data_IF_845187555771
#
_entry.id   IF_845187555771
#
_cell.length_a   1.000
_cell.length_b   1.000
_cell.length_c   1.000
_cell.angle_alpha   90.00
_cell.angle_beta   90.00
_cell.angle_gamma   90.00
#
_symmetry.space_group_name_H-M   'P 1'
#
loop_
_entity.id
_entity.type
_entity.pdbx_description
1 polymer ?
#
# COMPACT_ATOMS: atom_id res chain seq x y z
N UNK A 1 -3.74 -9.16 -28.33
CA UNK A 1 -2.51 -9.02 -27.74
C UNK A 1 -2.89 -9.17 -26.65
N UNK A 2 -2.16 -9.62 -25.79
CA UNK A 2 -2.75 -9.74 -24.33
C UNK A 2 -2.50 -8.29 -22.90
N UNK A 3 -2.89 -8.18 -22.32
CA UNK A 3 -2.89 -6.60 -21.46
C UNK A 3 -1.12 -6.85 -21.43
N UNK A 4 -0.70 -5.45 -20.97
CA UNK A 4 0.25 -5.43 -20.69
C UNK A 4 -0.06 -4.50 -19.13
N UNK A 5 -0.08 -5.83 -17.38
CA UNK A 5 -0.54 -4.53 -16.63
C UNK A 5 0.74 -4.66 -15.80
N UNK A 6 1.03 -3.93 -15.39
CA UNK A 6 2.29 -3.39 -14.20
C UNK A 6 1.66 -3.48 -12.64
N UNK A 7 2.49 -4.62 -12.11
CA UNK A 7 1.89 -4.79 -10.99
C UNK A 7 3.12 -4.11 -9.64
N UNK A 8 2.79 -3.38 -9.05
CA UNK A 8 3.29 -2.34 -8.25
C UNK A 8 3.13 -2.97 -6.62
N UNK A 9 4.98 -3.57 -5.79
CA UNK A 9 4.77 -4.18 -4.80
C UNK A 9 5.49 -3.23 -4.07
N UNK A 10 5.71 -3.12 -2.78
CA UNK A 10 6.96 -3.07 -1.97
C UNK A 10 8.18 -3.70 -1.61
N UNK A 11 7.88 -5.04 -1.64
CA UNK A 11 8.74 -5.97 -1.09
C UNK A 11 9.48 -7.22 -2.09
N UNK A 12 10.49 -7.72 -2.48
CA UNK A 12 10.81 -8.84 -3.21
C UNK A 12 10.19 -9.77 -2.99
N UNK A 13 9.32 -10.11 -1.81
CA UNK A 13 8.48 -11.62 -1.06
C UNK A 13 7.15 -11.33 -1.91
N UNK A 14 6.81 -9.82 -2.07
CA UNK A 14 5.44 -9.72 -2.39
C UNK A 14 5.33 -9.84 -4.49
N UNK A 15 7.07 -9.67 -5.18
CA UNK A 15 7.17 -9.79 -6.08
C UNK A 15 6.87 -11.13 -6.53
N UNK A 16 7.70 -12.35 -5.66
CA UNK A 16 7.38 -14.12 -5.93
C UNK A 16 5.74 -13.73 -5.63
N UNK A 17 5.03 -13.15 -4.69
CA UNK A 17 3.58 -13.82 -4.41
C UNK A 17 3.06 -12.99 -5.68
N UNK A 18 3.31 -12.18 -6.43
CA UNK A 18 2.69 -11.67 -7.55
C UNK A 18 2.79 -12.75 -9.00
N UNK A 19 3.80 -13.02 -9.14
CA UNK A 19 4.40 -13.95 -10.24
C UNK A 19 4.07 -13.35 -11.67
N UNK A 20 4.48 -12.21 -11.50
CA UNK A 20 4.19 -11.65 -13.01
C UNK A 20 5.45 -11.54 -13.91
N UNK A 21 5.60 -11.20 -15.10
CA UNK A 21 6.63 -10.60 -15.62
C UNK A 21 7.09 -8.98 -15.33
N UNK A 22 6.01 -8.36 -15.77
CA UNK A 22 5.84 -7.38 -15.49
C UNK A 22 5.65 -6.80 -14.10
N UNK A 23 6.69 -6.78 -12.98
CA UNK A 23 6.55 -6.38 -11.35
C UNK A 23 7.53 -5.04 -11.13
N UNK A 24 7.28 -4.37 -10.78
CA UNK A 24 8.08 -2.84 -10.27
C UNK A 24 7.99 -3.21 -8.26
N UNK A 25 9.25 -3.00 -8.17
CA UNK A 25 9.38 -3.25 -6.83
C UNK A 25 9.98 -1.85 -5.75
N UNK A 26 8.99 -1.06 -5.61
CA UNK A 26 9.12 0.27 -4.89
C UNK A 26 9.64 0.31 -3.87
N UNK A 27 9.90 -0.43 -2.82
CA UNK A 27 10.93 -0.58 -1.90
C UNK A 27 10.66 0.42 -0.70
N UNK A 28 9.51 0.73 -0.36
CA UNK A 28 8.44 1.56 0.43
C UNK A 28 8.84 3.04 -0.09
N UNK A 29 8.88 3.40 -1.28
CA UNK A 29 8.92 4.92 -1.91
C UNK A 29 8.22 5.02 -3.21
N UNK A 30 6.96 6.02 -3.07
CA UNK A 30 6.32 6.52 -4.02
C UNK A 30 6.92 6.93 -5.39
N UNK A 31 7.97 8.08 -5.07
CA UNK A 31 8.90 8.42 -6.23
C UNK A 31 9.38 7.39 -7.17
N UNK A 32 10.11 6.40 -6.48
CA UNK A 32 11.05 5.60 -6.74
C UNK A 32 9.73 4.57 -7.11
N UNK A 33 8.70 3.83 -7.10
CA UNK A 33 7.80 3.68 -7.79
C UNK A 33 7.35 4.35 -8.78
N UNK A 34 7.33 5.76 -8.66
CA UNK A 34 6.54 6.01 -10.36
C UNK A 34 7.82 6.11 -11.30
N UNK A 35 9.04 6.49 -11.10
CA UNK A 35 10.23 6.31 -12.08
C UNK A 35 10.05 5.28 -12.81
N UNK A 36 9.89 4.11 -11.44
CA UNK A 36 10.16 2.65 -12.27
C UNK A 36 9.47 2.21 -12.92
N UNK A 37 8.24 3.22 -13.07
CA UNK A 37 6.69 2.69 -14.17
C UNK A 37 7.42 3.20 -15.29
N UNK A 38 7.97 4.73 -15.40
CA UNK A 38 8.05 5.18 -16.51
C UNK A 38 9.17 4.63 -17.27
N UNK A 39 10.38 4.44 -16.34
CA UNK A 39 11.30 3.05 -17.41
C UNK A 39 10.27 1.71 -17.77
N UNK A 40 9.45 1.51 -16.83
CA UNK A 40 9.17 -0.24 -17.77
C UNK A 40 8.28 -0.10 -19.23
N UNK A 41 8.19 1.16 -19.61
CA UNK A 41 7.83 1.33 -20.92
C UNK A 41 5.70 1.54 -20.79
N UNK A 42 5.25 1.28 -21.92
CA UNK A 42 3.76 1.42 -22.26
C UNK A 42 3.18 0.01 -21.55
N UNK A 43 2.11 0.73 -20.71
CA UNK A 43 1.21 -0.53 -20.30
C UNK A 43 -0.09 -0.11 -20.43
N UNK A 44 -0.57 -1.03 -20.11
CA UNK A 44 -2.23 -0.72 -20.49
C UNK A 44 -3.24 -0.52 -18.71
N UNK A 45 -2.84 -1.46 -17.68
CA UNK A 45 -3.40 -0.51 -16.44
C UNK A 45 -2.05 -0.88 -15.44
N UNK A 46 -2.59 -0.34 -13.99
CA UNK A 46 -1.28 -0.70 -13.24
C UNK A 46 -2.23 -1.00 -11.65
N UNK A 47 -1.43 -2.46 -11.14
CA UNK A 47 -2.25 -2.84 -9.94
C UNK A 47 -1.25 -2.40 -8.54
N UNK A 48 -1.63 -1.75 -7.65
CA UNK A 48 -0.21 -1.76 -6.33
C UNK A 48 -1.00 -3.27 -5.56
N UNK A 49 -0.06 -3.87 -5.04
CA UNK A 49 -0.12 -5.11 -4.66
C UNK A 49 0.59 -5.55 -3.57
N UNK A 50 0.24 -5.73 -2.24
CA UNK A 50 1.02 -5.77 -1.30
C UNK A 50 0.59 -5.64 0.02
N UNK A 51 1.54 -5.99 0.97
CA UNK A 51 1.30 -5.56 2.50
C UNK A 51 0.59 -4.52 3.03
N UNK A 52 0.17 -3.84 3.66
CA UNK A 52 0.10 -2.76 4.34
C UNK A 52 -0.11 -2.59 6.05
N UNK A 53 0.36 -1.46 6.57
CA UNK A 53 -0.46 -1.40 8.17
C UNK A 53 -1.57 -0.80 8.37
N UNK A 54 -2.47 -1.71 9.14
CA UNK A 54 -3.90 -1.28 9.44
C UNK A 54 -4.35 -0.55 10.20
N UNK A 55 -5.20 0.63 10.06
CA UNK A 55 -5.59 1.51 10.71
C UNK A 55 -6.69 1.80 11.33
N UNK A 56 -7.76 1.18 10.63
CA UNK A 56 -9.07 1.00 11.36
C UNK A 56 -9.43 -0.02 12.28
N UNK A 57 -10.16 0.20 13.62
CA UNK A 57 -10.48 -0.36 14.33
C UNK A 57 -11.08 -2.20 13.80
N UNK A 58 -10.91 -2.74 14.60
CA UNK A 58 -11.61 -4.22 14.33
C UNK A 58 -11.15 -5.39 13.36
N UNK A 59 -9.88 -4.52 12.68
CA UNK A 59 -8.66 -5.17 11.47
C UNK A 59 -8.13 -6.45 12.12
N UNK A 60 -7.71 -7.78 11.36
CA UNK A 60 -6.81 -8.95 11.89
C UNK A 60 -5.68 -8.73 10.38
N UNK A 61 -4.71 -9.57 11.16
CA UNK A 61 -3.28 -9.55 10.38
C UNK A 61 -4.13 -10.80 9.03
N UNK A 62 -4.30 -10.33 7.97
CA UNK A 62 -4.37 -11.10 6.69
C UNK A 62 -5.75 -10.39 6.32
N UNK A 63 -6.27 -9.60 6.83
CA UNK A 63 -7.64 -9.20 6.09
C UNK A 63 -7.30 -8.33 4.90
N UNK A 64 -8.05 -8.47 4.67
CA UNK A 64 -7.59 -7.90 2.75
C UNK A 64 -8.42 -6.92 2.35
N UNK A 65 -8.24 -5.39 2.14
CA UNK A 65 -8.48 -4.23 1.59
C UNK A 65 -8.24 -4.13 -0.25
N UNK A 66 -9.45 -3.65 -0.42
CA UNK A 66 -9.31 -3.06 -1.47
C UNK A 66 -9.78 -2.01 -1.88
N UNK A 67 -8.64 -0.91 -2.74
CA UNK A 67 -8.93 0.34 -2.00
C UNK A 67 -9.79 0.90 -3.38
N UNK A 68 -11.22 1.84 -3.00
CA UNK A 68 -11.64 2.48 -3.50
C UNK A 68 -11.04 4.21 -3.96
N UNK A 69 -10.16 4.62 -2.94
CA UNK A 69 -9.17 5.75 -3.38
C UNK A 69 -7.97 5.49 -2.40
N UNK A 70 -6.78 6.60 -3.28
CA UNK A 70 -5.88 6.78 -2.45
C UNK A 70 -5.51 8.00 -1.89
N UNK A 71 -5.23 8.43 -0.48
CA UNK A 71 -5.03 9.67 0.04
C UNK A 71 -4.03 9.99 0.54
N UNK A 72 -3.29 11.00 -0.21
CA UNK A 72 -1.57 11.37 -0.03
C UNK A 72 -1.85 13.03 -0.31
N UNK A 73 -1.32 13.13 -1.13
CA UNK A 73 -0.78 14.88 -1.34
C UNK A 73 -2.05 15.17 -2.37
N UNK A 74 -2.94 14.31 -2.72
CA UNK A 74 -3.83 14.24 -3.73
C UNK A 74 -5.19 12.87 -3.58
N UNK A 75 -6.13 13.00 -4.21
CA UNK A 75 -7.21 12.04 -3.47
C UNK A 75 -7.39 11.06 -5.42
N UNK A 76 -6.71 10.00 -5.74
CA UNK A 76 -6.15 9.34 -6.52
C UNK A 76 -7.70 8.14 -6.08
N UNK A 77 -8.72 8.17 -7.21
CA UNK A 77 -9.83 7.16 -7.47
C UNK A 77 -8.97 6.32 -7.96
N UNK A 78 -9.50 4.88 -7.65
CA UNK A 78 -9.53 3.66 -8.34
C UNK A 78 -10.26 3.27 -9.23
N UNK A 79 -9.79 2.56 -10.22
CA UNK A 79 -11.24 2.10 -11.41
C UNK A 79 -12.32 1.52 -10.98
N UNK A 80 -13.25 1.85 -10.83
CA UNK A 80 -14.82 1.42 -10.30
C UNK A 80 -14.88 -0.43 -11.12
N UNK A 81 -14.49 -0.08 -12.29
CA UNK A 81 -15.32 -1.69 -12.66
C UNK A 81 -14.72 -2.86 -12.15
N UNK A 82 -12.96 -2.74 -12.41
CA UNK A 82 -12.00 -3.47 -11.94
C UNK A 82 -12.63 -3.69 -10.37
N UNK A 83 -12.61 -2.33 -9.75
CA UNK A 83 -12.81 -2.95 -7.99
C UNK A 83 -14.21 -3.94 -7.82
N UNK A 84 -15.59 -3.54 -8.59
CA UNK A 84 -15.82 -4.57 -8.71
C UNK A 84 -16.20 -6.26 -8.65
N UNK A 85 -15.25 -6.57 -9.80
CA UNK A 85 -14.45 -7.57 -10.32
C UNK A 85 -13.88 -8.51 -9.18
N UNK A 86 -12.96 -7.46 -8.61
CA UNK A 86 -12.19 -7.96 -7.62
C UNK A 86 -12.81 -8.39 -6.54
N UNK A 87 -14.09 -7.50 -5.62
CA UNK A 87 -15.02 -7.48 -4.75
C UNK A 87 -15.74 -8.73 -4.85
N UNK A 88 -15.92 -9.39 -5.99
CA UNK A 88 -17.39 -10.48 -6.18
C UNK A 88 -16.28 -11.48 -6.16
N UNK A 89 -14.46 -11.70 -7.22
CA UNK A 89 -13.99 -13.24 -6.61
C UNK A 89 -13.47 -12.57 -5.22
N UNK A 90 -13.09 -11.85 -4.56
CA UNK A 90 -12.74 -12.03 -3.50
C UNK A 90 -13.49 -12.03 -2.17
N UNK A 91 -13.63 -13.04 -1.68
CA UNK A 91 -15.21 -12.65 -0.45
C UNK A 91 -14.38 -12.43 0.77
N UNK A 92 -15.34 -11.22 1.22
CA UNK A 92 -14.41 -11.02 2.66
C UNK A 92 -13.56 -9.89 2.77
N UNK A 93 -13.05 -9.43 1.39
CA UNK A 93 -12.76 -8.63 1.31
C UNK A 93 -13.13 -6.93 1.31
N UNK A 94 -12.81 -6.01 2.68
CA UNK A 94 -12.84 -4.93 2.72
C UNK A 94 -12.99 -3.84 1.71
N UNK A 95 -13.77 -2.88 0.96
CA UNK A 95 -13.43 -1.76 0.15
C UNK A 95 -13.17 -0.31 1.37
N UNK A 96 -12.34 0.25 0.75
CA UNK A 96 -12.60 1.49 1.39
C UNK A 96 -10.87 2.26 0.81
N UNK A 97 -11.20 3.39 1.40
CA UNK A 97 -9.42 4.24 1.25
C UNK A 97 -8.65 3.69 1.98
N UNK A 98 -7.10 3.71 1.06
CA UNK A 98 -5.73 3.60 1.63
C UNK A 98 -5.19 5.14 1.37
N UNK A 99 -4.32 5.43 2.74
CA UNK A 99 -3.41 6.16 2.81
C UNK A 99 -1.98 6.79 2.13
N UNK A 100 -1.37 7.13 1.19
CA UNK A 100 -0.05 6.77 1.12
C UNK A 100 0.87 7.42 1.80
N UNK A 101 1.74 7.10 2.25
CA UNK A 101 2.76 7.56 3.29
C UNK A 101 4.01 7.80 2.43
N UNK A 102 5.06 8.75 2.94
CA UNK A 102 6.59 8.39 2.76
C UNK A 102 7.34 7.27 3.47
N UNK A 103 6.81 7.13 5.11
CA UNK A 103 7.10 6.79 5.91
C UNK A 103 6.67 5.92 6.90
N UNK A 104 7.70 4.68 7.12
CA UNK A 104 6.46 4.11 7.93
C UNK A 104 5.75 4.02 9.24
N UNK A 105 4.50 3.81 9.27
CA UNK A 105 3.70 4.18 10.61
C UNK A 105 3.93 3.24 11.25
N UNK A 106 4.77 2.78 12.46
CA UNK A 106 4.79 1.63 13.40
C UNK A 106 4.01 2.05 15.04
N UNK A 107 3.85 3.37 15.19
CA UNK A 107 3.14 4.22 16.28
C UNK A 107 1.42 3.74 16.13
N UNK A 108 0.79 3.18 17.68
CA UNK A 108 -0.44 3.34 17.34
C UNK A 108 -1.36 4.32 17.36
N UNK A 109 -0.41 5.40 18.06
CA UNK A 109 -1.51 6.72 18.17
C UNK A 109 -1.36 7.55 16.80
N UNK A 110 -0.38 7.01 16.17
CA UNK A 110 -0.24 7.78 14.65
C UNK A 110 -1.61 6.99 13.95
N UNK A 111 -1.42 5.89 14.05
CA UNK A 111 -2.48 4.71 12.73
C UNK A 111 -3.97 5.28 13.53
N UNK A 112 -3.98 5.85 14.67
CA UNK A 112 -5.56 5.67 15.25
C UNK A 112 -5.83 7.51 14.59
N UNK A 113 -4.39 8.66 14.45
CA UNK A 113 -5.13 9.60 14.21
C UNK A 113 -5.30 9.72 12.78
N UNK A 114 -4.28 8.74 12.18
CA UNK A 114 -4.80 8.65 10.36
C UNK A 114 -6.36 8.04 9.94
N UNK A 115 -6.55 7.05 10.62
CA UNK A 115 -7.46 6.68 10.90
C UNK A 115 -9.19 7.94 11.28
N UNK A 116 -8.66 8.40 11.87
CA UNK A 116 -9.48 9.74 12.95
C UNK A 116 -9.78 10.77 11.47
N UNK A 117 -8.74 11.09 10.95
CA UNK A 117 -8.75 12.43 9.94
C UNK A 117 -9.44 12.14 8.55
N UNK A 118 -9.30 10.84 8.25
CA UNK A 118 -9.27 10.20 6.73
C UNK A 118 -10.08 9.63 6.80
N UNK A 119 -10.45 8.52 7.47
CA UNK A 119 -11.83 7.43 7.92
C UNK A 119 -10.95 6.27 6.73
N UNK A 120 -10.03 5.89 6.29
CA UNK A 120 -9.17 4.94 5.62
C UNK A 120 -9.09 4.02 6.26
N UNK A 121 -8.79 2.51 5.81
CA UNK A 121 -8.75 1.46 6.33
C UNK A 121 -7.14 0.90 6.55
N UNK A 122 -6.60 1.33 6.05
CA UNK A 122 -4.93 1.16 6.04
C UNK A 122 -4.04 1.96 5.25
N UNK A 123 -2.73 2.01 5.47
CA UNK A 123 -1.82 2.70 5.28
C UNK A 123 0.02 1.99 4.20
N UNK A 124 0.19 2.57 3.13
CA UNK A 124 1.46 1.85 2.70
C UNK A 124 1.95 3.17 1.73
N UNK A 125 3.34 2.99 1.15
CA UNK A 125 4.02 3.88 1.21
C UNK A 125 4.62 3.51 -0.60
N UNK A 126 3.50 2.96 -1.61
CA UNK A 126 4.16 2.85 -2.84
C UNK A 126 2.86 2.99 -3.82
N UNK A 127 1.03 2.87 -3.24
CA UNK A 127 0.12 2.71 -3.81
C UNK A 127 -0.46 4.31 -4.24
N UNK A 128 0.33 5.73 -3.99
CA UNK A 128 -0.18 6.86 -4.17
C UNK A 128 1.10 7.14 -5.22
N UNK A 129 2.29 6.89 -5.52
CA UNK A 129 3.08 7.09 -6.26
C UNK A 129 2.76 6.13 -7.88
N UNK A 130 1.93 5.08 -7.53
CA UNK A 130 1.40 4.46 -8.33
C UNK A 130 0.41 4.54 -8.98
N UNK A 131 -0.68 5.34 -8.08
CA UNK A 131 -1.73 5.78 -8.67
C UNK A 131 -1.61 7.49 -9.25
N UNK A 132 -0.70 8.18 -9.13
CA UNK A 132 0.18 9.49 -9.39
C UNK A 132 0.56 9.22 -11.29
N UNK A 133 1.40 7.86 -11.27
CA UNK A 133 1.53 7.60 -12.69
C UNK A 133 0.31 7.20 -13.59
N UNK A 134 -0.26 6.52 -13.05
CA UNK A 134 -2.01 5.79 -13.80
C UNK A 134 -2.66 6.93 -13.96
N UNK A 135 -2.73 8.08 -13.22
CA UNK A 135 -3.94 9.36 -13.29
C UNK A 135 -3.11 10.00 -14.15
N UNK A 136 -1.97 10.19 -14.40
CA UNK A 136 -1.52 11.42 -15.28
C UNK A 136 -1.14 10.79 -17.10
N UNK A 137 -2.01 8.97 -17.15
CA UNK A 137 -1.65 8.60 -17.78
C UNK A 137 -2.71 8.23 -18.49
N UNK A 138 -3.87 8.51 -17.90
CA UNK A 138 -5.11 7.67 -17.78
C UNK A 138 -6.04 6.51 -17.91
N UNK A 139 -4.69 5.79 -17.21
CA UNK A 139 -5.06 4.44 -17.27
C UNK A 139 -5.48 3.77 -15.72
N UNK A 140 -6.36 2.94 -16.21
CA UNK A 140 -7.27 2.05 -15.02
C UNK A 140 -6.28 1.86 -13.63
N UNK A 141 -6.49 1.90 -12.91
CA UNK A 141 -5.40 1.95 -11.19
C UNK A 141 -6.61 1.29 -10.48
N UNK A 142 -5.57 -0.38 -9.47
CA UNK A 142 -6.56 -0.74 -8.28
C UNK A 142 -5.81 -0.83 -7.42
N UNK A 143 -5.46 -1.06 -6.26
CA UNK A 143 -4.90 -1.25 -5.23
C UNK A 143 -5.76 -2.44 -4.77
N UNK A 144 -4.95 -3.19 -3.63
CA UNK A 144 -4.98 -4.80 -2.82
C UNK A 144 -4.00 -5.08 -1.88
N UNK A 145 -4.28 -4.43 -0.75
CA UNK A 145 -3.32 -4.78 0.44
C UNK A 145 -4.22 -5.63 0.79
N UNK A 146 -3.10 -6.56 1.97
CA UNK A 146 -3.31 -7.55 3.01
C UNK A 146 -2.86 -6.54 4.02
N UNK A 147 -3.30 -6.59 5.73
CA UNK A 147 -3.02 -6.14 6.57
C UNK A 147 -2.28 -6.70 7.23
N UNK A 148 -0.74 -6.37 7.34
CA UNK A 148 0.43 -6.68 8.35
C UNK A 148 0.53 -6.95 9.50
N UNK A 149 0.06 -5.27 10.02
CA UNK A 149 0.13 -4.89 11.55
C UNK A 149 -1.09 -4.06 11.99
N UNK A 150 -1.88 -4.70 12.59
CA UNK A 150 -3.34 -3.92 12.89
C UNK A 150 -3.34 -3.07 13.72
N UNK A 151 -3.85 -1.92 13.41
CA UNK A 151 -4.25 -0.99 14.41
C UNK A 151 -3.66 -0.69 15.58
N UNK A 152 -4.14 -1.93 16.87
CA UNK A 152 -4.19 -2.02 17.75
C UNK A 152 -2.47 -2.30 18.26
N UNK A 153 -1.55 -2.55 17.36
CA UNK A 153 0.27 -3.53 17.30
C UNK A 153 0.55 -1.78 17.00
N UNK A 154 2.23 -1.84 18.08
CA UNK A 154 2.95 -1.09 17.36
C UNK A 154 4.07 -1.95 17.25
N UNK A 155 4.82 -1.26 16.29
CA UNK A 155 5.86 -2.33 15.56
C UNK A 155 7.13 -2.24 16.31
N UNK A 156 7.90 -3.03 16.94
CA UNK A 156 9.11 -2.61 17.58
C UNK A 156 10.14 -2.16 16.58
N UNK A 157 10.69 -1.88 17.01
CA UNK A 157 11.90 -0.23 16.80
C UNK A 157 12.91 -1.30 15.49
N UNK A 158 13.26 -2.57 16.21
CA UNK A 158 14.07 -3.78 15.46
C UNK A 158 13.54 -4.33 14.14
N UNK A 159 11.66 -3.87 14.21
CA UNK A 159 11.18 -4.32 12.75
C UNK A 159 11.55 -3.21 12.12
N UNK A 160 11.07 -1.75 12.32
CA UNK A 160 11.60 -0.44 11.38
C UNK A 160 12.58 -0.69 10.59
N UNK A 161 13.76 -0.97 11.15
CA UNK A 161 14.75 -1.27 9.77
C UNK A 161 14.66 -2.12 9.15
N UNK A 162 13.81 -3.45 8.76
CA UNK A 162 13.56 -4.31 8.23
C UNK A 162 13.74 -4.42 6.90
N UNK A 163 13.41 -3.29 6.15
CA UNK A 163 13.46 -2.78 4.99
C UNK A 163 14.43 -2.19 4.56
N UNK A 164 15.35 -2.56 2.93
CA UNK A 164 16.29 -2.02 2.30
C UNK A 164 15.40 -1.19 1.32
N UNK A 165 16.15 -0.04 0.62
CA UNK A 165 15.60 0.44 -0.46
C UNK A 165 15.20 -0.20 -1.35
N UNK A 166 15.52 -1.15 -1.56
CA UNK A 166 15.48 -2.12 -2.73
C UNK A 166 14.40 -3.37 -2.79
N UNK A 167 13.68 -3.11 -1.59
CA UNK A 167 12.65 -4.23 -0.93
C UNK A 167 13.03 -5.30 -0.73
N UNK A 168 13.73 -5.59 -0.24
CA UNK A 168 15.11 -6.72 0.22
C UNK A 168 14.32 -6.20 1.57
N UNK A 169 14.56 -7.93 2.59
CA UNK A 169 14.86 -7.90 3.53
C UNK A 169 16.06 -7.26 4.54
N UNK A 170 16.29 -6.51 5.68
CA UNK A 170 17.41 -6.02 6.52
C UNK A 170 17.77 -7.00 7.26
N UNK A 171 17.79 -8.23 6.74
CA UNK A 171 18.30 -8.89 8.25
C UNK A 171 19.24 -8.31 9.19
N UNK A 172 20.17 -7.93 8.72
CA UNK A 172 21.19 -7.89 9.74
C UNK A 172 21.45 -6.24 10.51
N UNK A 173 20.23 -5.51 9.51
CA UNK A 173 19.83 -4.30 10.88
C UNK A 173 18.66 -4.96 11.85
N UNK A 174 18.00 -5.83 11.24
CA UNK A 174 17.08 -6.15 12.19
C UNK A 174 17.77 -6.97 13.34
N UNK A 175 19.07 -7.51 13.59
CA UNK A 175 20.00 -8.49 13.78
C UNK A 175 20.74 -7.37 15.34
N UNK A 176 21.06 -6.16 14.64
CA UNK A 176 22.15 -5.57 15.00
C UNK A 176 20.65 -4.34 15.70
N UNK A 177 19.72 -4.23 15.94
CA UNK A 177 18.74 -3.83 16.57
C UNK A 177 18.29 -4.42 17.83
N UNK A 178 18.37 -5.49 17.68
CA UNK A 178 17.41 -6.72 18.36
C UNK A 178 18.81 -7.05 19.62
N UNK A 179 19.91 -7.27 19.19
CA UNK A 179 21.40 -7.49 20.14
C UNK A 179 21.01 -5.68 21.25
N UNK A 180 20.57 -4.76 20.94
CA UNK A 180 20.38 -3.30 20.92
C UNK A 180 19.18 -3.40 21.99
N UNK A 181 18.22 -4.10 21.87
CA UNK A 181 17.06 -4.06 22.47
C UNK A 181 16.59 -5.36 22.30
N UNK A 182 17.02 -6.46 23.09
CA UNK A 182 16.80 -7.94 23.20
C UNK A 182 15.28 -8.05 23.62
N UNK A 183 14.79 -7.10 24.39
CA UNK A 183 13.17 -7.28 24.75
C UNK A 183 12.32 -6.67 23.61
N UNK A 184 12.66 -6.99 22.43
CA UNK A 184 12.26 -6.23 21.00
C UNK A 184 11.16 -7.84 20.81
N UNK A 185 12.42 -9.04 21.23
CA UNK A 185 12.37 -10.25 20.41
C UNK A 185 10.75 -10.96 20.39
N UNK A 186 9.85 -10.80 21.76
CA UNK A 186 8.77 -11.40 21.41
C UNK A 186 7.80 -10.63 20.51
N UNK A 187 7.83 -9.28 20.44
CA UNK A 187 7.12 -8.21 19.02
C UNK A 187 7.64 -8.75 17.83
N UNK A 188 9.20 -8.82 17.46
CA UNK A 188 9.36 -9.08 16.40
C UNK A 188 8.69 -10.57 15.74
N UNK A 189 8.96 -11.76 16.40
CA UNK A 189 8.12 -12.76 16.30
C UNK A 189 7.09 -12.45 15.94
N UNK A 190 6.06 -11.88 16.54
CA UNK A 190 4.81 -11.44 16.36
C UNK A 190 4.35 -10.93 15.27
N UNK A 191 4.75 -9.65 14.71
CA UNK A 191 5.27 -8.75 13.89
C UNK A 191 5.39 -10.19 12.21
N UNK A 192 6.17 -10.46 12.70
CA UNK A 192 6.85 -11.99 11.44
C UNK A 192 5.50 -12.79 11.26
N UNK A 193 5.06 -13.49 12.16
CA UNK A 193 3.99 -13.65 12.03
C UNK A 193 2.42 -13.16 11.33
N UNK A 194 2.18 -11.90 11.95
CA UNK A 194 1.36 -11.03 11.19
C UNK A 194 2.05 -10.86 10.13
N UNK A 195 3.25 -10.77 9.46
CA UNK A 195 3.31 -10.48 8.13
C UNK A 195 2.90 -11.90 7.24
N UNK A 196 3.47 -13.20 7.73
CA UNK A 196 3.24 -14.16 7.34
C UNK A 196 1.88 -14.25 7.09
N UNK A 197 0.93 -14.05 7.84
CA UNK A 197 -0.48 -14.23 7.44
C UNK A 197 -0.99 -13.55 6.41
N UNK A 198 -0.74 -11.73 6.31
CA UNK A 198 -0.77 -11.07 5.30
C UNK A 198 -0.02 -11.36 3.74
N UNK A 199 1.01 -12.51 3.95
CA UNK A 199 1.66 -12.77 2.59
C UNK A 199 0.38 -14.32 1.95
N UNK A 200 -0.19 -15.27 3.16
CA UNK A 200 -0.39 -16.15 2.97
C UNK A 200 -1.96 -15.59 2.50
N UNK A 201 -2.69 -14.32 2.66
CA UNK A 201 -3.59 -13.51 2.39
C UNK A 201 -3.63 -13.15 0.59
N UNK A 202 -1.84 -12.54 -0.06
CA UNK A 202 -1.85 -12.30 -0.59
C UNK A 202 -1.74 -13.02 -1.76
N UNK A 203 -1.43 -14.39 -1.40
CA UNK A 203 -0.74 -15.72 -2.19
C UNK A 203 -2.55 -16.19 -2.32
N UNK A 204 -3.72 -16.44 -1.83
CA UNK A 204 -4.67 -16.63 -1.77
C UNK A 204 -5.79 -15.51 -3.00
N UNK A 205 -4.83 -14.54 -2.92
CA UNK A 205 -6.09 -13.14 -3.53
C UNK A 205 -5.16 -13.88 -5.05
N UNK A 206 -4.19 -13.93 -5.14
CA UNK A 206 -3.34 -13.88 -6.66
C UNK A 206 -4.32 -15.24 -7.43
N UNK A 207 -4.28 -16.31 -6.57
CA UNK A 207 -5.25 -17.89 -7.34
C UNK A 207 -6.41 -17.14 -7.59
N UNK A 208 -6.88 -16.76 -6.71
CA UNK A 208 -8.69 -16.09 -7.02
C UNK A 208 -8.39 -15.33 -8.29
N UNK A 209 -7.57 -14.27 -8.16
CA UNK A 209 -7.64 -13.60 -9.65
C UNK A 209 -7.13 -13.84 -11.15
N UNK A 210 -6.09 -14.93 -10.97
CA UNK A 210 -5.55 -15.68 -12.14
C UNK A 210 -4.24 -14.88 -12.64
N UNK A 211 -4.12 -14.57 -13.84
CA UNK A 211 -2.62 -13.89 -14.07
C UNK A 211 -2.48 -12.51 -14.06
N UNK A 212 -4.43 -12.26 -14.82
CA UNK A 212 -4.56 -10.57 -14.91
C UNK A 212 -5.11 -10.10 -13.90
N UNK A 213 -5.05 -10.47 -13.23
CA UNK A 213 -5.41 -9.90 -12.02
C UNK A 213 -6.77 -9.46 -11.48
N UNK A 214 -7.58 -10.20 -12.38
CA UNK A 214 -8.78 -10.05 -12.71
C UNK A 214 -9.45 -8.64 -13.65
N UNK A 215 -8.35 -8.11 -13.97
CA UNK A 215 -7.95 -7.02 -15.30
C UNK A 215 -8.85 -7.98 -16.89
N UNK A 216 -9.55 -7.62 -17.23
CA UNK A 216 -9.94 -7.88 -18.81
C UNK A 216 -10.07 -6.33 -20.10
N UNK A 217 -10.22 -6.19 -20.87
CA UNK A 217 -10.23 -5.45 -21.79
C UNK A 217 -11.50 -5.05 -21.64
N UNK A 218 -12.29 -5.01 -20.65
CA UNK A 218 -14.02 -4.63 -20.38
C UNK A 218 -13.34 -3.49 -19.54
N UNK A 219 -12.25 -3.01 -18.79
CA UNK A 219 -11.80 -2.04 -17.80
C UNK A 219 -11.44 -0.99 -19.37
N UNK A 220 -12.07 -0.12 -19.34
CA UNK A 220 -11.47 0.87 -20.56
C UNK A 220 -10.96 1.84 -19.16
N UNK A 221 -10.49 2.64 -19.86
CA UNK A 221 -9.64 3.84 -19.18
C UNK A 221 -10.93 4.82 -19.13
N UNK A 222 -11.15 5.50 -18.00
CA UNK A 222 -12.06 6.40 -17.45
C UNK A 222 -11.25 7.66 -18.44
N UNK A 223 -11.81 7.88 -19.48
CA UNK A 223 -11.96 8.87 -20.54
C UNK A 223 -12.58 9.61 -19.85
N UNK A 224 -12.11 10.71 -19.29
CA UNK A 224 -12.99 11.76 -18.99
C UNK A 224 -14.23 12.53 -19.35
N UNK A 225 -15.76 12.50 -19.32
CA UNK A 225 -16.60 12.52 -19.31
C UNK A 225 -16.65 14.28 -18.84
N UNK A 226 -16.12 15.15 -19.39
CA UNK A 226 -16.09 16.68 -18.91
C UNK A 226 -17.44 16.57 -19.09
N UNK A 227 -17.60 17.11 -17.16
CA UNK A 227 -18.90 17.62 -16.63
C UNK A 227 -18.54 17.37 -15.33
N UNK A 228 -18.03 17.43 -14.32
CA UNK A 228 -18.39 16.81 -12.66
C UNK A 228 -16.85 18.08 -12.36
N UNK A 229 -16.73 18.98 -12.48
CA UNK A 229 -15.54 19.77 -12.10
C UNK A 229 -16.12 20.78 -11.22
N UNK A 230 -17.31 20.24 -10.19
CA UNK A 230 -18.18 21.90 -9.55
C UNK A 230 -18.40 21.08 -8.20
N UNK A 231 -17.96 20.03 -7.74
CA UNK A 231 -18.36 19.57 -6.27
C UNK A 231 -17.02 19.26 -5.59
N UNK A 232 -15.98 19.60 -5.57
CA UNK A 232 -14.25 19.33 -5.26
C UNK A 232 -13.79 20.19 -4.68
N UNK A 233 -14.00 21.35 -3.78
CA UNK A 233 -13.63 21.77 -3.25
C UNK A 233 -12.83 21.07 -1.96
N UNK A 234 -11.65 20.56 -1.84
CA UNK A 234 -11.28 19.81 -0.61
C UNK A 234 -11.52 20.63 0.73
N UNK A 235 -12.52 20.20 1.46
CA UNK A 235 -12.86 20.59 3.22
C UNK A 235 -11.51 20.44 3.82
N UNK A 236 -10.87 21.40 4.02
CA UNK A 236 -10.07 21.55 5.45
C UNK A 236 -8.93 20.00 5.80
N UNK A 237 -7.92 20.13 4.72
CA UNK A 237 -6.49 19.19 5.19
C UNK A 237 -5.60 20.08 5.94
N UNK A 238 -5.43 21.37 5.23
CA UNK A 238 -4.45 22.47 5.53
C UNK A 238 -4.16 22.40 6.71
N UNK A 239 -4.40 22.03 7.97
CA UNK A 239 -4.04 22.54 9.42
C UNK A 239 -4.02 21.26 10.41
N UNK A 240 -2.49 20.71 11.00
CA UNK A 240 -2.35 19.61 11.81
C UNK A 240 -2.07 18.46 11.44
N UNK A 241 -1.78 17.96 10.05
CA UNK A 241 -0.53 17.16 9.86
C UNK A 241 0.49 17.44 9.65
N UNK A 242 0.90 17.87 10.77
CA UNK A 242 2.90 18.38 11.03
C UNK A 242 3.61 17.01 10.43
N UNK A 243 4.10 16.93 9.29
CA UNK A 243 4.71 16.14 8.19
C UNK A 243 5.63 16.66 7.85
N UNK A 244 6.59 17.72 9.40
CA UNK A 244 7.83 18.71 9.33
C UNK A 244 7.80 18.46 10.27
N UNK A 245 8.04 17.67 11.55
CA UNK A 245 8.99 18.05 12.82
C UNK A 245 10.35 17.44 12.96
N UNK A 246 11.17 18.22 12.68
CA UNK A 246 12.79 18.50 12.76
C UNK A 246 13.09 17.91 14.28
N UNK A 247 12.91 16.61 15.05
CA UNK A 247 14.02 16.85 15.78
C UNK A 247 14.98 17.50 16.30
N UNK A 248 15.07 18.62 16.85
CA UNK A 248 16.22 19.36 17.41
C UNK A 248 16.55 18.57 18.44
N UNK A 249 17.57 18.07 18.48
CA UNK A 249 17.63 17.36 20.37
C UNK A 249 18.56 18.83 20.71
N UNK A 250 18.10 19.57 21.82
CA UNK A 250 19.17 20.30 22.71
C UNK A 250 19.53 19.62 23.27
N UNK A 251 20.96 19.33 23.22
CA UNK A 251 21.71 18.90 25.04
C UNK A 251 21.44 19.98 26.32
N UNK A 252 20.92 19.29 27.17
CA UNK A 252 21.61 20.06 28.83
C UNK A 252 21.71 18.63 29.21
#
# INVERSE_FOLDING_TARGET
MSPRLAIVVGLKQEARAAAVPLTIVGGGSARRTYHLLERAGPVDAVMSFGIAGGIAPGQRAGDVILADRIIADDTYLTDSRWLKILARKIPGARVGALVGVDEMIGCKQHKARLHRGTGALAVDMESHGAARYARERGLPFIALRAVADPHHRALPQSALVGMNPDGSTNVGGVLRQLARRPGDLPGLIQTAREASAAMRSLLRCRRLLGELFGFDHGVQPLLDLGGVNELRRPLFVERNLGLHGALSVDAE
#
